data_IF_990408296228
#
_entry.id   IF_990408296228
#
_cell.length_a   1.000
_cell.length_b   1.000
_cell.length_c   1.000
_cell.angle_alpha   90.00
_cell.angle_beta   90.00
_cell.angle_gamma   90.00
#
_symmetry.space_group_name_H-M   'P 1'
#
loop_
_entity.id
_entity.type
_entity.pdbx_description
1 polymer ?
#
# COMPACT_ATOMS: atom_id res chain seq x y z
N UNK A 1 7.82 -1.45 -7.82
CA UNK A 1 7.82 -1.91 -6.47
C UNK A 1 6.47 -1.41 -5.79
N UNK A 2 6.22 -2.44 -4.80
CA UNK A 2 5.08 -2.44 -4.89
C UNK A 2 3.96 -0.84 -4.36
N UNK A 3 4.87 -0.21 -3.57
CA UNK A 3 4.24 0.99 -3.46
C UNK A 3 4.47 1.98 -4.46
N UNK A 4 5.22 1.55 -5.65
CA UNK A 4 4.93 2.12 -6.74
C UNK A 4 3.85 1.80 -7.91
N UNK A 5 3.65 0.51 -7.55
CA UNK A 5 2.42 -0.22 -8.66
C UNK A 5 0.96 0.24 -7.78
N UNK A 6 1.34 0.44 -6.56
CA UNK A 6 -0.41 0.94 -5.92
C UNK A 6 -0.79 2.50 -6.02
N UNK A 7 0.96 3.06 -6.26
CA UNK A 7 0.34 4.62 -6.49
C UNK A 7 0.10 4.84 -8.68
N UNK A 8 0.58 3.77 -8.73
CA UNK A 8 0.27 4.30 -10.49
C UNK A 8 -1.30 3.25 -11.28
N UNK A 9 -1.43 2.18 -10.30
CA UNK A 9 -2.93 1.17 -11.20
C UNK A 9 -3.36 0.83 -9.94
N UNK A 10 -3.14 1.20 -8.19
CA UNK A 10 -4.43 -0.03 -7.39
C UNK A 10 -4.60 -1.29 -7.30
N UNK A 11 -3.83 -2.22 -8.35
CA UNK A 11 -4.87 -3.43 -8.17
C UNK A 11 -4.88 -3.69 -6.78
N UNK A 12 -5.84 -5.02 -6.27
CA UNK A 12 -6.44 -5.90 -5.15
C UNK A 12 -4.83 -6.75 -5.02
N UNK A 13 -3.64 -7.17 -6.10
CA UNK A 13 -2.99 -8.10 -5.83
C UNK A 13 -1.46 -7.31 -5.03
N UNK A 14 -1.14 -5.64 -5.42
CA UNK A 14 -0.40 -5.03 -4.78
C UNK A 14 -0.29 -4.70 -3.50
N UNK A 15 -1.72 -4.38 -2.96
CA UNK A 15 -2.36 -3.80 -1.56
C UNK A 15 -1.92 -5.53 -0.67
N UNK A 16 -2.52 -6.47 -1.36
CA UNK A 16 -2.03 -7.86 -0.58
C UNK A 16 -0.60 -8.06 -0.30
N UNK A 17 0.30 -8.16 -1.82
CA UNK A 17 1.21 -8.21 -1.93
C UNK A 17 2.42 -7.55 -0.63
N UNK A 18 1.83 -6.09 -0.60
CA UNK A 18 2.03 -5.03 0.30
C UNK A 18 1.74 -5.37 1.85
N UNK A 19 0.91 -6.00 1.67
CA UNK A 19 0.29 -5.94 3.14
C UNK A 19 1.32 -7.08 3.70
N UNK A 20 1.19 -8.12 3.42
CA UNK A 20 1.95 -9.37 3.32
C UNK A 20 3.70 -8.92 3.39
N UNK A 21 4.08 -8.11 2.91
CA UNK A 21 5.58 -7.74 3.06
C UNK A 21 6.12 -6.85 4.55
N UNK A 22 4.28 -6.19 4.73
CA UNK A 22 4.39 -5.32 5.97
C UNK A 22 4.40 -6.38 7.14
N UNK A 23 4.05 -7.27 7.21
CA UNK A 23 4.87 -8.47 8.26
C UNK A 23 5.60 -8.52 8.55
N UNK A 24 7.13 -8.13 7.66
CA UNK A 24 8.01 -8.44 7.93
C UNK A 24 8.96 -7.39 8.32
N UNK A 25 8.26 -6.16 7.52
CA UNK A 25 9.16 -4.66 7.64
C UNK A 25 7.98 -3.91 7.66
N UNK A 26 8.06 -2.57 8.28
CA UNK A 26 7.02 -1.71 8.20
C UNK A 26 7.08 -1.33 7.27
N UNK A 27 5.31 -0.50 6.92
CA UNK A 27 5.05 0.47 6.11
C UNK A 27 6.23 1.28 5.46
N UNK A 28 6.38 1.91 6.63
CA UNK A 28 7.48 3.27 6.91
C UNK A 28 8.92 2.67 6.25
N UNK A 29 9.17 1.97 5.85
CA UNK A 29 10.03 1.16 5.81
C UNK A 29 10.27 0.76 4.11
N UNK A 30 9.30 0.49 3.65
CA UNK A 30 8.78 -0.12 2.38
C UNK A 30 8.52 1.39 1.53
N UNK A 31 8.54 2.75 2.54
CA UNK A 31 8.07 3.91 2.27
C UNK A 31 10.21 4.57 1.86
N UNK A 32 10.87 4.06 2.50
CA UNK A 32 11.98 4.29 2.86
C UNK A 32 13.13 3.70 1.65
N UNK A 33 12.97 2.32 1.21
CA UNK A 33 13.38 1.82 0.26
C UNK A 33 12.98 1.93 -1.44
N UNK A 34 11.34 2.95 -1.49
CA UNK A 34 10.66 3.47 -2.36
C UNK A 34 11.68 4.47 -3.06
N UNK A 35 12.35 5.36 -1.52
CA UNK A 35 12.80 6.78 -1.84
C UNK A 35 14.27 6.45 -1.74
N UNK A 36 14.73 5.47 -1.61
CA UNK A 36 16.43 4.73 -2.01
C UNK A 36 16.63 4.37 -3.15
N UNK A 37 15.72 3.77 -3.87
CA UNK A 37 15.27 3.56 -5.29
C UNK A 37 15.00 4.39 -6.42
N UNK A 38 13.83 5.40 -6.10
CA UNK A 38 13.62 6.72 -7.17
C UNK A 38 13.86 8.18 -6.58
N UNK A 39 14.19 8.22 -5.55
CA UNK A 39 14.52 9.33 -4.71
C UNK A 39 13.56 10.28 -4.92
N UNK A 40 12.00 10.00 -4.86
CA UNK A 40 11.02 10.99 -5.56
C UNK A 40 10.04 10.67 -4.29
N UNK A 41 10.35 10.11 -3.01
CA UNK A 41 9.07 10.19 -2.29
C UNK A 41 8.78 11.48 -1.70
N UNK A 42 10.09 12.44 -1.09
CA UNK A 42 9.32 13.60 -0.68
C UNK A 42 8.03 14.81 -2.30
N UNK A 43 8.86 14.52 -3.29
CA UNK A 43 7.74 15.16 -4.16
C UNK A 43 6.50 14.53 -4.25
N UNK A 44 6.64 12.72 -4.27
CA UNK A 44 5.39 12.28 -4.49
C UNK A 44 4.24 11.67 -2.98
N UNK A 45 4.62 11.89 -1.69
CA UNK A 45 4.41 11.46 -0.63
C UNK A 45 3.03 11.27 -0.21
N UNK A 46 2.37 12.52 -0.68
CA UNK A 46 0.89 12.61 -0.27
C UNK A 46 0.31 12.13 -1.39
N UNK A 47 0.53 11.90 -2.95
CA UNK A 47 0.16 10.70 -3.30
C UNK A 47 -0.11 9.22 -3.76
N UNK A 48 1.40 9.26 -2.98
CA UNK A 48 1.51 7.64 -2.22
C UNK A 48 0.49 7.32 -1.13
N UNK A 49 0.42 8.10 -0.09
CA UNK A 49 -0.47 7.78 1.23
C UNK A 49 -2.06 7.82 0.50
N UNK A 50 -2.38 9.03 -0.51
CA UNK A 50 -3.13 8.86 -0.62
C UNK A 50 -4.22 7.38 -1.70
N UNK A 51 -2.75 6.85 -2.57
CA UNK A 51 -2.95 5.81 -2.81
C UNK A 51 -3.32 4.60 -2.37
N UNK A 52 -2.02 4.53 -0.82
CA UNK A 52 -2.61 3.25 0.05
C UNK A 52 -3.78 3.64 0.44
N UNK A 53 -4.38 4.30 0.53
CA UNK A 53 -6.03 4.42 1.35
C UNK A 53 -6.89 4.60 0.28
N UNK A 54 -6.81 4.06 -1.21
CA UNK A 54 -7.39 4.27 -2.16
C UNK A 54 -7.61 2.64 -2.76
N UNK A 55 -9.36 2.15 -1.97
CA UNK A 55 -9.13 1.19 -2.59
C UNK A 55 -10.02 0.76 -4.01
N UNK A 56 -10.89 2.04 -4.56
CA UNK A 56 -11.91 1.54 -5.53
C UNK A 56 -11.47 1.17 -6.69
N UNK A 57 -10.36 0.94 -7.09
CA UNK A 57 -9.83 0.17 -8.39
C UNK A 57 -9.73 -1.01 -8.13
N UNK A 58 -9.30 -1.56 -6.59
CA UNK A 58 -9.15 -2.86 -6.35
C UNK A 58 -10.49 -3.24 -5.64
N UNK A 59 -11.28 -3.35 -5.50
CA UNK A 59 -12.61 -3.37 -5.06
C UNK A 59 -13.30 -3.50 -6.16
N UNK A 60 -13.19 -3.35 -7.67
CA UNK A 60 -13.51 -3.54 -8.92
C UNK A 60 -13.04 -4.57 -9.45
N UNK A 61 -12.04 -5.23 -9.05
CA UNK A 61 -11.37 -6.36 -9.36
C UNK A 61 -12.31 -7.45 -8.75
N UNK A 62 -12.21 -8.42 -9.77
CA UNK A 62 -12.43 -10.14 -9.58
C UNK A 62 -11.02 -10.54 -8.33
N UNK A 63 -12.31 -11.67 -7.34
CA UNK A 63 -10.98 -12.01 -6.80
C UNK A 63 -10.09 -13.11 -7.22
N UNK A 64 -10.46 -13.43 -7.91
CA UNK A 64 -10.01 -14.75 -8.83
C UNK A 64 -8.86 -14.56 -9.25
N UNK A 65 -8.03 -12.91 -9.38
CA UNK A 65 -6.84 -12.53 -9.93
C UNK A 65 -6.10 -12.97 -8.92
N UNK A 66 -6.23 -13.09 -7.68
CA UNK A 66 -5.50 -13.60 -6.22
C UNK A 66 -5.50 -15.01 -6.02
N UNK A 67 -3.84 -15.10 -5.64
CA UNK A 67 -3.26 -17.15 -5.92
C UNK A 67 -3.18 -16.86 -4.43
N UNK A 68 -3.62 -16.24 -3.26
CA UNK A 68 -3.37 -16.55 -1.95
C UNK A 68 -4.75 -16.47 -1.47
N UNK A 69 -5.00 -17.97 -0.76
CA UNK A 69 -5.86 -18.71 -0.10
C UNK A 69 -6.29 -18.35 1.10
N UNK A 70 -7.26 -18.07 1.78
CA UNK A 70 -7.63 -17.44 2.90
C UNK A 70 -7.45 -16.26 3.75
N UNK A 71 -7.29 -15.11 2.63
CA UNK A 71 -6.96 -13.36 3.05
C UNK A 71 -8.27 -12.75 3.33
N UNK A 72 -8.45 -11.99 4.00
CA UNK A 72 -9.52 -10.88 4.24
C UNK A 72 -9.04 -9.41 3.85
N UNK A 73 -9.78 -9.32 2.88
CA UNK A 73 -9.60 -8.06 2.16
C UNK A 73 -10.29 -6.69 2.83
N UNK A 74 -10.84 -7.24 3.84
CA UNK A 74 -11.04 -6.10 4.59
C UNK A 74 -10.14 -6.12 5.84
N UNK A 75 -9.43 -7.03 5.94
CA UNK A 75 -8.41 -6.62 7.39
C UNK A 75 -6.85 -6.04 6.47
N UNK A 76 -6.89 -6.31 4.92
CA UNK A 76 -5.75 -6.05 4.20
C UNK A 76 -6.17 -4.01 4.11
N UNK A 77 -7.89 -3.56 3.61
CA UNK A 77 -7.71 -2.21 3.78
C UNK A 77 -7.67 -1.68 4.87
N UNK A 78 -8.05 -1.91 6.14
CA UNK A 78 -8.37 -1.44 7.85
C UNK A 78 -6.68 -1.19 8.05
N UNK A 79 -5.68 -2.94 7.36
CA UNK A 79 -3.87 -2.20 8.04
C UNK A 79 -3.66 -0.62 6.91
N UNK A 80 -4.31 -0.91 5.72
CA UNK A 80 -3.61 0.70 4.92
C UNK A 80 -4.02 1.28 5.91
N UNK A 81 -5.79 1.80 6.04
CA UNK A 81 -6.06 2.87 6.70
C UNK A 81 -5.26 3.37 7.80
N UNK A 82 -5.12 2.15 9.01
CA UNK A 82 -4.36 2.32 10.45
C UNK A 82 -2.75 3.09 9.86
N UNK A 83 -2.33 2.44 9.20
CA UNK A 83 -0.77 2.80 8.95
C UNK A 83 -0.43 4.18 8.23
N UNK A 84 -1.66 4.73 7.09
CA UNK A 84 -1.51 5.68 6.49
C UNK A 84 -1.68 6.87 7.82
N UNK A 85 -2.94 6.50 8.27
CA UNK A 85 -3.38 7.55 9.44
C UNK A 85 -1.70 8.11 10.33
N UNK A 86 -1.10 6.64 10.77
CA UNK A 86 0.19 6.76 11.91
C UNK A 86 1.19 7.32 10.90
N UNK A 87 1.29 7.27 9.67
CA UNK A 87 2.08 8.11 8.88
C UNK A 87 1.97 9.44 8.88
N UNK A 88 0.74 9.81 8.51
CA UNK A 88 0.41 11.36 8.56
C UNK A 88 0.42 12.13 10.01
N UNK A 89 0.27 11.46 10.75
CA UNK A 89 0.21 12.25 12.04
C UNK A 89 2.31 12.48 12.42
N UNK A 90 3.21 11.32 12.18
CA UNK A 90 4.30 11.69 12.64
C UNK A 90 4.74 12.60 11.51
N UNK A 91 4.41 13.30 10.53
CA UNK A 91 4.66 14.10 9.08
C UNK A 91 4.40 15.02 10.39
N UNK A 92 3.42 15.88 11.60
CA UNK A 92 3.14 16.57 12.28
C UNK A 92 4.08 17.10 13.23
#
# INVERSE_FOLDING_TARGET
>A
MKVDAISGRGKRRDFIDLYYISKQISLSDSLELYDKKYKKLSTNKFHILKSLDYFVDADAESESEVLIEDYSWNKVKKFFQEETIKIAKELN
#
